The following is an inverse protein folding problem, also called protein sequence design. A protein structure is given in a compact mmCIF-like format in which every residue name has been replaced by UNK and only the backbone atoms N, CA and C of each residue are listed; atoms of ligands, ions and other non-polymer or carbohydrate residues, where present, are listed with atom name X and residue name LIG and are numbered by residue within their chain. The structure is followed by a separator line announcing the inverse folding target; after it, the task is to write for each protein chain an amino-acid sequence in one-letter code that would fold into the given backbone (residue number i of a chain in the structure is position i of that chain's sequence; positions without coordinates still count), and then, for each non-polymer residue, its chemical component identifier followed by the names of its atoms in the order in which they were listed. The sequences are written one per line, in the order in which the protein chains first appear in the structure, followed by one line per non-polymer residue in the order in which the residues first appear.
data_IF_494552191346
#
_entry.id   IF_494552191346
#
_cell.length_a   1.000
_cell.length_b   1.000
_cell.length_c   1.000
_cell.angle_alpha   90.00
_cell.angle_beta   90.00
_cell.angle_gamma   90.00
#
_symmetry.space_group_name_H-M   'P 1'
#
loop_
_entity.id
_entity.type
_entity.pdbx_description
1 polymer ?
#
# COMPACT_ATOMS: atom_id res chain seq x y z
N UNK A 1 77.93 -12.29 27.45
CA UNK A 1 77.71 -11.04 26.73
C UNK A 1 76.56 -11.02 25.93
N UNK A 2 75.69 -10.50 25.99
CA UNK A 2 74.58 -9.43 26.37
C UNK A 2 73.48 -9.94 26.75
N UNK A 3 72.40 -10.25 27.35
CA UNK A 3 71.23 -9.04 27.92
C UNK A 3 70.57 -8.46 27.29
N UNK A 4 69.02 -8.08 27.23
CA UNK A 4 67.76 -7.38 26.82
C UNK A 4 67.37 -7.96 26.31
N UNK A 5 65.73 -8.82 27.36
CA UNK A 5 65.15 -8.03 28.20
C UNK A 5 64.10 -7.38 27.73
N UNK A 6 63.20 -7.66 27.66
CA UNK A 6 61.08 -7.06 27.46
C UNK A 6 61.32 -5.33 26.89
N UNK A 7 60.04 -5.27 25.96
CA UNK A 7 59.51 -4.00 26.85
C UNK A 7 58.51 -4.13 25.33
N UNK A 8 57.23 -4.28 25.40
CA UNK A 8 55.92 -2.93 24.93
C UNK A 8 56.19 -2.82 23.59
N UNK A 9 54.92 -2.93 22.55
CA UNK A 9 53.56 -2.26 22.87
C UNK A 9 52.48 -3.09 21.78
N UNK A 10 51.45 -3.01 22.52
CA UNK A 10 50.37 -3.59 22.02
C UNK A 10 49.67 -2.20 21.80
N UNK A 11 49.70 -2.81 20.11
CA UNK A 11 48.21 -1.40 19.46
C UNK A 11 47.23 -1.79 19.31
N UNK A 12 46.47 -1.35 20.05
CA UNK A 12 44.95 -1.38 20.27
C UNK A 12 44.69 -1.15 18.64
N UNK A 13 44.27 -2.03 17.78
CA UNK A 13 43.59 -1.87 16.27
C UNK A 13 41.92 -1.60 17.25
N UNK A 14 41.85 0.30 17.20
CA UNK A 14 40.09 0.33 17.18
C UNK A 14 39.90 0.63 15.88
N UNK A 15 39.18 -0.45 15.29
CA UNK A 15 38.38 -0.32 14.49
C UNK A 15 36.80 0.56 14.98
N UNK A 16 36.39 1.34 14.91
CA UNK A 16 35.62 2.56 14.83
C UNK A 16 34.53 1.78 13.98
N UNK A 17 33.78 1.43 14.39
CA UNK A 17 32.50 0.25 14.09
C UNK A 17 31.77 1.48 14.01
N UNK A 18 31.50 2.29 13.28
CA UNK A 18 30.16 3.39 12.68
C UNK A 18 28.86 2.79 12.02
N UNK A 19 28.00 1.81 12.88
CA UNK A 19 27.14 1.97 11.98
C UNK A 19 26.33 2.65 11.65
N UNK A 20 26.43 3.31 10.90
CA UNK A 20 25.40 4.45 10.69
C UNK A 20 24.36 3.83 9.58
N UNK A 21 23.43 3.05 10.23
CA UNK A 21 21.39 3.12 10.34
C UNK A 21 21.72 3.49 9.00
N UNK A 22 21.73 3.85 7.93
CA UNK A 22 20.63 4.72 6.67
C UNK A 22 19.35 3.80 6.79
N UNK A 23 18.11 4.03 7.65
CA UNK A 23 17.34 3.95 7.49
C UNK A 23 16.36 4.56 5.91
N UNK A 24 16.69 3.52 4.95
CA UNK A 24 16.12 3.79 3.68
C UNK A 24 15.05 3.10 3.78
N UNK A 25 14.12 4.04 4.19
CA UNK A 25 12.45 3.97 3.86
C UNK A 25 12.45 3.62 2.39
N UNK A 26 11.97 2.40 2.11
CA UNK A 26 12.03 2.22 0.89
C UNK A 26 11.19 3.05 -0.16
N UNK A 27 11.39 4.24 -0.65
CA UNK A 27 10.42 5.24 -1.34
C UNK A 27 9.64 3.88 -2.50
N UNK A 28 8.41 3.89 -1.76
CA UNK A 28 7.66 2.98 -3.18
C UNK A 28 7.13 4.17 -4.12
N UNK A 29 8.74 3.80 -5.15
CA UNK A 29 8.88 4.21 -6.61
C UNK A 29 6.64 4.01 -6.96
N UNK A 30 6.09 5.30 -6.89
CA UNK A 30 5.14 5.80 -7.53
C UNK A 30 5.92 6.28 -8.85
N UNK A 31 5.70 5.61 -9.81
CA UNK A 31 6.29 5.99 -11.30
C UNK A 31 5.53 6.82 -11.74
N UNK A 32 4.07 7.06 -11.53
CA UNK A 32 3.01 7.90 -12.61
C UNK A 32 2.04 8.09 -11.06
N UNK A 33 2.05 9.42 -10.65
CA UNK A 33 0.40 9.98 -9.87
C UNK A 33 -0.47 10.35 -10.85
N UNK A 34 -1.52 10.02 -10.69
CA UNK A 34 -3.06 10.52 -11.08
C UNK A 34 -3.98 10.69 -10.35
N UNK A 35 -3.86 11.86 -10.28
CA UNK A 35 -4.81 12.96 -9.99
C UNK A 35 -6.47 12.72 -10.70
N UNK A 36 -7.47 12.52 -9.52
CA UNK A 36 -8.85 12.40 -10.08
C UNK A 36 -9.10 11.06 -10.28
N UNK A 37 -9.11 10.13 -10.12
CA UNK A 37 -9.27 8.92 -10.72
C UNK A 37 -10.66 8.18 -10.81
N UNK A 38 -11.33 7.71 -11.53
CA UNK A 38 -12.41 7.38 -11.57
C UNK A 38 -12.33 5.94 -12.56
N UNK A 39 -12.94 4.61 -11.87
CA UNK A 39 -12.41 3.03 -12.64
C UNK A 39 -14.01 2.44 -12.59
N UNK A 40 -14.40 1.93 -13.72
CA UNK A 40 -15.48 1.66 -13.53
C UNK A 40 -15.64 -0.09 -13.84
N UNK A 41 -16.44 -0.94 -13.35
CA UNK A 41 -17.09 -2.55 -14.57
C UNK A 41 -18.19 -2.44 -14.84
N UNK A 42 -18.22 -2.67 -15.79
CA UNK A 42 -19.89 -2.54 -16.32
C UNK A 42 -19.82 -3.98 -17.12
N UNK A 43 -20.95 -4.92 -17.08
CA UNK A 43 -21.27 -5.77 -18.08
C UNK A 43 -22.65 -5.89 -17.98
N UNK A 44 -22.83 -5.99 -19.84
CA UNK A 44 -24.31 -6.11 -20.51
C UNK A 44 -24.51 -4.50 -20.26
N UNK A 45 -23.90 -3.54 -20.07
CA UNK A 45 -24.49 -1.89 -19.81
C UNK A 45 -25.45 -2.27 -18.67
N UNK A 46 -25.09 -2.97 -17.89
CA UNK A 46 -24.89 -2.83 -16.06
C UNK A 46 -24.01 -2.83 -15.52
N UNK A 47 -23.89 -1.30 -15.09
CA UNK A 47 -22.82 -0.84 -13.79
C UNK A 47 -22.67 -2.18 -12.77
N UNK A 48 -21.48 -3.00 -12.39
CA UNK A 48 -21.03 -3.67 -11.30
C UNK A 48 -20.60 -3.05 -10.32
N UNK A 49 -19.32 -2.55 -10.52
CA UNK A 49 -19.04 -1.25 -9.51
C UNK A 49 -18.36 -0.31 -9.81
N UNK A 50 -17.90 1.18 -9.12
CA UNK A 50 -16.91 2.04 -9.61
C UNK A 50 -16.42 2.10 -8.61
N UNK A 51 -15.10 2.90 -9.04
CA UNK A 51 -14.13 3.08 -7.88
C UNK A 51 -13.74 4.96 -8.29
N UNK A 52 -14.13 5.54 -6.96
CA UNK A 52 -13.61 6.75 -7.22
C UNK A 52 -12.30 7.02 -6.50
N UNK A 53 -11.17 7.81 -6.37
CA UNK A 53 -9.97 8.12 -5.70
C UNK A 53 -9.91 9.41 -6.00
N UNK A 54 -9.10 10.67 -4.98
CA UNK A 54 -8.75 11.51 -5.27
C UNK A 54 -7.30 11.35 -6.10
N UNK A 55 -6.66 10.74 -5.39
CA UNK A 55 -5.23 10.69 -6.42
C UNK A 55 -4.77 8.95 -5.83
N UNK A 56 -4.15 8.32 -7.26
CA UNK A 56 -3.95 7.07 -7.97
C UNK A 56 -2.43 7.26 -7.77
N UNK A 57 -1.35 6.04 -7.78
CA UNK A 57 -0.45 6.08 -8.39
C UNK A 57 -0.31 4.34 -8.33
N UNK A 58 0.80 4.10 -10.12
CA UNK A 58 0.78 3.32 -10.48
C UNK A 58 2.21 2.88 -10.56
N UNK A 59 2.44 1.81 -10.14
CA UNK A 59 3.72 1.26 -10.87
C UNK A 59 3.33 -0.24 -11.29
N UNK A 60 4.22 0.42 -12.68
CA UNK A 60 3.81 -0.16 -13.93
C UNK A 60 4.69 -1.66 -14.24
N UNK A 61 6.17 -1.65 -13.08
CA UNK A 61 6.76 -2.87 -13.42
C UNK A 61 6.39 -3.81 -12.29
N UNK A 62 5.59 -4.04 -11.34
CA UNK A 62 5.01 -4.57 -10.14
C UNK A 62 3.51 -5.00 -10.75
N UNK A 63 2.85 -3.92 -11.60
CA UNK A 63 1.31 -4.17 -11.42
C UNK A 63 0.82 -3.64 -10.39
N UNK A 64 0.80 -2.73 -9.57
CA UNK A 64 0.27 -2.25 -8.72
C UNK A 64 -0.45 -1.16 -9.07
N UNK A 65 -1.56 -0.69 -8.42
CA UNK A 65 -2.21 0.61 -8.62
C UNK A 65 -2.41 1.15 -7.18
N UNK A 66 -2.31 2.02 -6.31
CA UNK A 66 -2.57 2.30 -5.52
C UNK A 66 -3.29 3.57 -5.53
N UNK A 67 -3.94 3.91 -4.46
CA UNK A 67 -5.17 4.77 -4.78
C UNK A 67 -5.48 5.09 -2.94
N UNK A 68 -5.46 6.51 -2.64
CA UNK A 68 -5.22 7.31 -1.75
C UNK A 68 -6.93 7.63 -1.18
N UNK A 69 -7.87 7.19 -0.30
CA UNK A 69 -8.93 7.31 -0.23
C UNK A 69 -10.45 7.14 -0.82
N UNK A 70 -9.74 5.88 -1.35
CA UNK A 70 -11.06 4.97 -2.10
C UNK A 70 -11.99 5.19 -1.62
N UNK A 71 -13.51 5.34 -3.00
CA UNK A 71 -15.10 5.34 -2.49
C UNK A 71 -14.78 4.17 -3.74
N UNK A 72 -15.38 2.96 -3.20
CA UNK A 72 -15.78 2.07 -4.04
C UNK A 72 -17.12 1.97 -3.97
N UNK A 73 -18.10 1.86 -5.18
CA UNK A 73 -19.54 1.47 -4.92
C UNK A 73 -19.54 0.15 -5.93
N UNK A 74 -20.73 -0.79 -5.40
CA UNK A 74 -21.18 -1.99 -5.86
C UNK A 74 -22.49 -1.68 -6.21
N UNK A 75 -23.11 -2.00 -7.69
CA UNK A 75 -24.94 -1.70 -7.76
C UNK A 75 -24.98 -3.17 -8.55
N UNK A 76 -26.33 -3.33 -8.43
CA UNK A 76 -27.28 -3.80 -8.65
C UNK A 76 -28.64 -3.10 -9.07
N UNK A 77 -29.06 -3.93 -10.48
CA UNK A 77 -30.06 -3.44 -11.84
C UNK A 77 -29.81 -1.38 -11.27
N UNK A 78 -28.79 -1.27 -11.24
CA UNK A 78 -28.10 0.57 -11.58
C UNK A 78 -28.38 1.27 -10.56
N UNK A 79 -28.57 0.33 -9.29
CA UNK A 79 -29.29 1.11 -8.19
C UNK A 79 -27.70 0.65 -7.00
N UNK A 80 -27.48 2.17 -6.14
CA UNK A 80 -26.17 1.18 -5.04
C UNK A 80 -26.38 0.23 -3.98
N UNK A 81 -25.89 -0.54 -3.97
CA UNK A 81 -26.25 -1.73 -2.99
C UNK A 81 -25.54 -1.79 -1.87
N UNK A 82 -24.04 -1.14 -2.13
CA UNK A 82 -23.01 -1.50 -0.93
C UNK A 82 -21.56 0.11 -1.19
N UNK A 83 -21.25 0.27 -0.52
CA UNK A 83 -20.21 1.23 -0.16
C UNK A 83 -19.21 1.09 0.65
N UNK A 84 -18.02 0.63 -0.11
CA UNK A 84 -16.84 0.79 0.44
C UNK A 84 -15.91 2.13 0.46
N UNK A 85 -15.69 2.17 2.06
CA UNK A 85 -14.29 3.26 1.67
C UNK A 85 -13.20 2.91 2.49
N UNK A 86 -12.07 3.69 1.98
CA UNK A 86 -10.86 3.20 3.09
C UNK A 86 -9.84 4.39 3.24
N UNK A 87 -8.45 4.35 3.59
CA UNK A 87 -8.06 5.53 3.56
C UNK A 87 -6.61 5.11 2.42
N UNK A 88 -6.62 3.75 2.34
CA UNK A 88 -5.31 3.42 1.14
C UNK A 88 -6.11 1.86 0.87
N UNK A 89 -5.96 2.61 -0.65
CA UNK A 89 -5.97 0.84 -1.44
C UNK A 89 -4.98 0.90 -2.56
N UNK A 90 -5.30 -0.78 -2.88
CA UNK A 90 -4.29 -1.51 -3.65
C UNK A 90 -5.13 -2.54 -4.74
N UNK A 91 -4.56 -2.14 -5.74
CA UNK A 91 -5.08 -3.37 -7.05
C UNK A 91 -4.14 -4.02 -7.59
N UNK A 92 -4.00 -5.37 -7.70
CA UNK A 92 -2.81 -5.83 -8.61
C UNK A 92 -3.39 -5.96 -9.74
N UNK A 93 -2.76 -5.51 -10.44
CA UNK A 93 -4.09 -5.13 -12.46
C UNK A 93 -3.99 -6.94 -12.81
N UNK A 94 -2.92 -7.85 -12.65
CA UNK A 94 -2.60 -8.72 -12.81
C UNK A 94 -3.86 -10.17 -12.47
N UNK A 95 -3.48 -10.03 -11.10
CA UNK A 95 -4.32 -10.94 -10.05
C UNK A 95 -5.57 -10.47 -10.30
N UNK A 96 -6.02 -8.92 -10.01
CA UNK A 96 -6.99 -8.55 -9.78
C UNK A 96 -7.71 -8.37 -8.19
N UNK A 97 -6.82 -8.80 -6.90
CA UNK A 97 -6.79 -9.12 -5.75
C UNK A 97 -6.90 -7.24 -5.35
N UNK A 98 -7.86 -7.38 -4.46
CA UNK A 98 -7.45 -5.58 -3.95
C UNK A 98 -7.36 -6.03 -2.58
N UNK A 99 -6.77 -5.23 -1.93
CA UNK A 99 -6.25 -4.99 -0.40
C UNK A 99 -6.56 -3.35 -0.14
N UNK A 100 -7.63 -3.38 0.70
CA UNK A 100 -7.95 -1.47 1.40
C UNK A 100 -7.61 -1.95 3.01
N UNK A 101 -6.69 -1.31 3.62
CA UNK A 101 -6.20 -0.88 4.61
C UNK A 101 -6.40 0.72 5.50
N UNK A 102 -6.55 0.72 6.54
CA UNK A 102 -6.75 1.56 7.63
C UNK A 102 -8.13 2.09 7.29
N UNK A 103 -8.73 2.26 8.57
CA UNK A 103 -10.90 2.65 8.25
C UNK A 103 -11.62 2.03 7.63
N UNK A 104 -11.15 0.89 6.78
CA UNK A 104 -12.09 0.08 5.98
C UNK A 104 -13.70 0.07 6.59
N UNK A 105 -14.67 0.75 5.71
CA UNK A 105 -15.78 1.18 6.36
C UNK A 105 -16.83 0.37 4.98
N UNK A 106 -17.81 -0.88 5.32
CA UNK A 106 -18.66 -1.71 4.78
C UNK A 106 -19.69 -1.15 4.86
N UNK A 107 -20.66 -0.57 4.02
CA UNK A 107 -22.01 -0.07 4.06
C UNK A 107 -22.81 -0.82 3.52
N UNK A 108 -23.36 -2.10 3.80
CA UNK A 108 -24.47 -2.75 3.02
C UNK A 108 -25.84 -1.96 2.68
N UNK A 109 -25.86 -1.89 2.25
CA UNK A 109 -27.53 -1.02 2.10
C UNK A 109 -28.92 -2.11 2.24
N UNK A 110 -28.80 -3.39 1.31
CA UNK A 110 -29.14 -4.41 0.97
C UNK A 110 -29.74 -5.25 2.95
N UNK A 111 -28.84 -5.41 3.87
CA UNK A 111 -28.57 -5.78 4.97
C UNK A 111 -28.71 -4.74 5.96
N UNK A 112 -28.80 -3.78 5.60
CA UNK A 112 -28.51 -2.55 6.79
C UNK A 112 -27.55 -3.23 7.80
N UNK A 113 -26.51 -3.16 7.40
CA UNK A 113 -25.52 -3.39 8.24
C UNK A 113 -24.06 -2.63 7.76
N UNK A 114 -23.41 -2.44 9.05
CA UNK A 114 -22.25 -1.72 8.88
C UNK A 114 -20.90 -2.33 9.07
N UNK A 115 -19.69 -2.71 8.25
CA UNK A 115 -18.41 -3.61 8.82
C UNK A 115 -17.21 -2.28 8.87
N UNK A 116 -17.25 -2.13 10.15
CA UNK A 116 -15.93 -2.22 10.56
C UNK A 116 -14.44 -2.61 10.79
N UNK A 117 -13.47 -2.32 9.77
CA UNK A 117 -11.79 -3.13 9.91
C UNK A 117 -11.09 -2.39 9.49
N UNK A 118 -9.73 -2.70 9.82
CA UNK A 118 -8.20 -2.17 9.83
C UNK A 118 -8.08 -2.71 8.37
N UNK A 119 -8.08 -3.93 7.85
CA UNK A 119 -7.75 -4.14 6.55
C UNK A 119 -9.38 -5.07 5.80
N UNK A 120 -9.52 -5.14 4.26
CA UNK A 120 -9.96 -6.00 3.98
C UNK A 120 -9.29 -6.56 2.74
N UNK A 121 -9.57 -7.90 2.14
CA UNK A 121 -8.88 -8.45 0.91
C UNK A 121 -10.01 -8.93 0.44
N UNK A 122 -10.20 -8.57 -1.02
CA UNK A 122 -11.38 -9.26 -1.61
C UNK A 122 -10.59 -9.54 -3.17
#
# INVERSE_FOLDING_TARGET
MNKYFLFFIAIPFLMSSCSTSSDTTPATEIESLISGIKIAESDSNQYQWDLNSAQAGLNEKKGIMTFINPDLKFYKDNKVTSTITANKGELNLNTRDTELTNNVIVNSKNENSVLKTKKLLF
#
